data_IF_558137799420
#
_entry.id   IF_558137799420
#
_cell.length_a   1.000
_cell.length_b   1.000
_cell.length_c   1.000
_cell.angle_alpha   90.00
_cell.angle_beta   90.00
_cell.angle_gamma   90.00
#
_symmetry.space_group_name_H-M   'P 1'
#
loop_
_entity.id
_entity.type
_entity.pdbx_description
1 polymer ?
#
# COMPACT_ATOMS: atom_id res chain seq x y z
N UNK A 1 10.68 17.10 29.90
CA UNK A 1 11.61 17.37 29.17
C UNK A 1 11.52 18.11 27.89
N UNK A 2 12.72 18.05 26.90
CA UNK A 2 12.57 19.35 25.93
C UNK A 2 12.52 18.10 24.64
N UNK A 3 11.73 19.33 23.62
CA UNK A 3 11.46 18.10 22.46
C UNK A 3 13.06 16.98 21.84
N UNK A 4 13.89 18.60 21.77
CA UNK A 4 15.48 17.57 21.30
C UNK A 4 15.71 16.31 22.26
N UNK A 5 15.32 16.59 23.77
CA UNK A 5 16.00 15.43 24.34
C UNK A 5 15.01 14.25 24.35
N UNK A 6 13.73 14.46 23.91
CA UNK A 6 12.83 13.33 23.42
C UNK A 6 13.00 12.49 22.78
N UNK A 7 13.36 13.46 21.57
CA UNK A 7 14.08 12.38 19.81
C UNK A 7 15.46 11.93 20.42
N UNK A 8 16.16 12.56 20.80
CA UNK A 8 17.85 11.96 21.36
C UNK A 8 17.29 10.62 22.17
N UNK A 9 16.31 10.96 23.34
CA UNK A 9 15.89 9.05 24.00
C UNK A 9 15.29 8.69 23.28
N UNK A 10 14.32 8.75 22.41
CA UNK A 10 13.83 7.51 21.61
C UNK A 10 14.18 7.15 20.62
N UNK A 11 15.20 7.74 20.08
CA UNK A 11 16.49 7.41 18.92
C UNK A 11 17.26 6.35 19.54
N UNK A 12 18.24 6.39 20.75
CA UNK A 12 18.93 5.30 21.51
C UNK A 12 17.86 4.45 21.67
N UNK A 13 16.88 4.35 22.18
CA UNK A 13 15.95 3.15 22.77
C UNK A 13 15.62 2.76 21.68
N UNK A 14 15.19 3.11 20.87
CA UNK A 14 14.89 2.24 19.66
C UNK A 14 16.09 1.65 18.93
N UNK A 15 17.24 2.00 18.97
CA UNK A 15 18.16 1.55 18.68
C UNK A 15 18.70 0.41 19.19
N UNK A 16 18.51 0.57 20.36
CA UNK A 16 19.06 -0.46 21.00
C UNK A 16 18.27 -1.63 21.60
N UNK A 17 16.79 -1.52 20.59
CA UNK A 17 16.24 -2.67 20.86
C UNK A 17 15.60 -3.23 19.26
N UNK A 18 16.27 -2.68 18.69
CA UNK A 18 16.38 -3.14 17.10
C UNK A 18 15.50 -2.72 16.39
N UNK A 19 15.00 -1.47 16.82
CA UNK A 19 14.06 -0.71 16.02
C UNK A 19 14.18 0.74 15.16
N UNK A 20 13.58 0.98 14.34
CA UNK A 20 14.05 2.26 13.07
C UNK A 20 13.60 3.83 14.12
N UNK A 21 14.85 4.30 14.42
CA UNK A 21 14.59 5.39 15.27
C UNK A 21 13.64 6.34 14.33
N UNK A 22 13.11 6.14 13.40
CA UNK A 22 12.15 7.74 12.84
C UNK A 22 10.85 7.35 13.62
N UNK A 23 10.53 6.38 14.14
CA UNK A 23 9.30 5.87 14.79
C UNK A 23 9.11 7.56 15.71
N UNK A 24 10.70 7.50 16.21
CA UNK A 24 10.41 8.94 17.24
C UNK A 24 9.86 10.34 16.46
N UNK A 25 10.45 10.78 15.58
CA UNK A 25 9.92 11.54 15.21
C UNK A 25 8.45 11.43 14.65
N UNK A 26 7.91 10.23 14.65
CA UNK A 26 6.16 10.25 14.12
C UNK A 26 5.55 10.16 15.26
N UNK A 27 6.04 9.64 16.34
CA UNK A 27 4.93 9.70 17.61
C UNK A 27 4.69 11.23 18.15
N UNK A 28 6.11 11.39 18.04
CA UNK A 28 6.29 13.15 18.99
C UNK A 28 6.16 14.04 17.67
N UNK A 29 5.79 14.26 16.51
CA UNK A 29 4.99 14.83 15.46
C UNK A 29 3.26 14.06 15.70
N UNK A 30 2.98 13.62 16.37
CA UNK A 30 1.21 12.76 16.65
C UNK A 30 1.14 13.78 17.94
N UNK A 31 2.09 13.07 19.19
CA UNK A 31 1.80 13.81 20.36
C UNK A 31 1.84 15.24 20.53
N UNK A 32 2.68 15.99 19.37
CA UNK A 32 2.79 17.77 19.23
C UNK A 32 1.44 18.32 18.56
N UNK A 33 0.92 17.46 17.78
CA UNK A 33 0.15 17.79 16.97
C UNK A 33 0.38 18.75 15.83
N UNK A 34 1.90 18.18 15.26
CA UNK A 34 2.61 19.31 14.38
C UNK A 34 2.88 18.18 13.19
N UNK A 35 3.68 19.01 12.29
CA UNK A 35 4.56 18.39 11.46
C UNK A 35 5.58 18.12 11.32
N UNK A 36 6.68 17.72 10.71
CA UNK A 36 8.14 17.76 10.93
C UNK A 36 8.64 18.69 10.72
N UNK A 37 8.25 19.93 10.05
CA UNK A 37 8.75 21.34 9.81
C UNK A 37 8.53 22.29 11.42
N UNK A 38 6.98 22.08 11.64
CA UNK A 38 6.73 22.41 13.56
C UNK A 38 7.50 22.00 14.70
N UNK A 39 7.65 20.69 14.36
CA UNK A 39 8.64 19.95 15.98
C UNK A 39 9.87 20.64 15.54
N UNK A 40 10.84 20.55 14.31
CA UNK A 40 11.83 21.20 14.15
C UNK A 40 12.17 22.99 14.66
N UNK A 41 11.06 23.60 14.23
CA UNK A 41 11.00 24.89 15.07
C UNK A 41 11.20 24.46 16.49
N UNK A 42 10.17 23.99 16.87
CA UNK A 42 10.16 23.94 18.37
C UNK A 42 10.96 22.92 19.08
N UNK A 43 12.33 22.23 18.76
CA UNK A 43 13.43 21.82 19.37
C UNK A 43 13.32 22.17 20.74
N UNK A 44 13.22 23.10 21.20
CA UNK A 44 14.33 23.60 22.39
C UNK A 44 12.60 24.02 23.59
N UNK A 45 11.87 24.13 23.00
CA UNK A 45 10.41 23.88 23.52
C UNK A 45 10.33 22.66 24.94
N UNK A 46 9.91 23.04 25.91
CA UNK A 46 9.37 21.67 26.86
C UNK A 46 8.11 21.45 26.16
N UNK A 47 8.47 19.80 26.54
CA UNK A 47 6.77 19.08 25.96
C UNK A 47 5.99 19.15 27.86
N UNK A 48 4.97 18.97 28.24
CA UNK A 48 3.88 18.83 28.87
C UNK A 48 4.16 17.15 29.77
N UNK A 49 4.06 17.24 30.67
CA UNK A 49 3.61 15.56 31.26
C UNK A 49 2.92 14.52 30.51
N UNK A 50 1.93 15.03 30.17
CA UNK A 50 0.81 14.34 29.77
C UNK A 50 1.62 14.19 27.77
N UNK A 51 2.28 14.95 27.46
CA UNK A 51 2.94 14.73 26.12
C UNK A 51 4.09 13.77 26.17
N UNK A 52 4.93 13.51 27.63
CA UNK A 52 6.04 13.22 27.80
C UNK A 52 5.43 11.58 28.25
N UNK A 53 4.39 11.58 28.63
CA UNK A 53 4.06 9.92 29.32
C UNK A 53 3.73 10.10 27.98
N UNK A 54 2.51 10.13 27.08
CA UNK A 54 1.87 9.53 26.32
C UNK A 54 3.17 9.18 25.09
N UNK A 55 4.01 10.21 24.55
CA UNK A 55 5.35 9.76 23.69
C UNK A 55 5.71 8.39 24.13
N UNK A 56 6.23 8.33 25.18
CA UNK A 56 7.16 7.38 26.23
C UNK A 56 5.91 6.46 25.91
N UNK A 57 4.69 5.98 26.26
CA UNK A 57 4.16 4.64 26.40
C UNK A 57 3.90 4.54 24.73
N UNK A 58 3.85 4.87 23.71
CA UNK A 58 4.31 4.88 22.22
C UNK A 58 5.50 4.11 22.00
N UNK A 59 6.51 4.63 22.16
CA UNK A 59 7.89 3.72 22.05
C UNK A 59 7.69 2.84 22.63
N UNK A 60 7.15 3.10 24.24
CA UNK A 60 7.74 1.22 24.78
C UNK A 60 6.87 0.04 23.70
N UNK A 61 5.46 0.67 23.59
CA UNK A 61 4.42 -0.37 22.72
C UNK A 61 5.30 -0.98 21.20
N UNK A 62 5.86 0.29 20.52
CA UNK A 62 6.30 -0.08 19.52
C UNK A 62 7.71 -1.18 19.66
N UNK A 63 8.01 -0.87 20.90
CA UNK A 63 9.06 -1.96 21.01
C UNK A 63 8.77 -3.56 20.88
N UNK A 64 7.64 -3.01 21.98
CA UNK A 64 6.79 -4.97 21.67
C UNK A 64 6.39 -5.34 20.56
N UNK A 65 6.26 -4.31 19.67
CA UNK A 65 5.99 -4.93 18.23
C UNK A 65 4.57 -4.42 17.50
N UNK A 66 4.04 -3.14 18.15
CA UNK A 66 3.34 -2.35 17.67
C UNK A 66 3.39 -1.56 16.52
N UNK A 67 3.04 -1.77 15.47
CA UNK A 67 2.99 -0.22 14.42
C UNK A 67 2.85 1.10 14.86
N UNK A 68 3.65 1.91 14.80
CA UNK A 68 3.44 2.97 15.19
C UNK A 68 1.99 3.77 14.33
N UNK A 69 1.94 3.66 13.18
CA UNK A 69 0.84 4.21 12.40
C UNK A 69 -0.75 3.38 12.98
N UNK A 70 -0.53 2.07 13.28
CA UNK A 70 -2.12 1.85 14.34
C UNK A 70 -2.11 2.24 15.33
N UNK A 71 -1.27 2.69 16.02
CA UNK A 71 -1.42 3.63 17.18
C UNK A 71 -1.46 5.47 17.29
N UNK A 72 -1.46 5.56 16.02
CA UNK A 72 -1.00 7.48 15.81
C UNK A 72 -2.88 7.39 15.34
N UNK A 73 -3.29 6.14 14.35
CA UNK A 73 -4.10 5.86 12.95
C UNK A 73 -4.18 6.29 11.81
N UNK A 74 -3.05 6.70 11.90
CA UNK A 74 -2.51 7.06 10.10
C UNK A 74 -1.30 6.49 9.62
N UNK A 75 -1.70 6.92 8.18
CA UNK A 75 -0.02 6.58 7.52
C UNK A 75 -0.02 7.72 6.22
N UNK A 76 1.01 8.50 6.37
CA UNK A 76 0.80 9.14 4.98
C UNK A 76 1.52 8.42 3.65
N UNK A 77 0.59 8.84 2.67
CA UNK A 77 0.67 7.95 1.33
C UNK A 77 0.55 9.02 0.15
N UNK A 78 1.40 9.11 -0.33
CA UNK A 78 1.04 10.44 -1.95
C UNK A 78 0.52 11.79 -1.63
N UNK A 79 0.98 12.01 -0.30
CA UNK A 79 1.24 13.37 0.25
C UNK A 79 -0.29 13.46 1.13
N UNK A 80 -0.73 12.76 1.25
CA UNK A 80 -2.29 12.50 2.23
C UNK A 80 -2.37 11.54 3.43
N UNK A 81 -2.79 12.44 4.13
CA UNK A 81 -3.13 11.30 5.62
C UNK A 81 -4.27 10.28 5.32
N UNK A 82 -3.99 9.00 5.04
CA UNK A 82 -5.17 8.09 5.00
C UNK A 82 -5.11 6.76 6.73
N UNK A 83 -6.36 7.11 7.03
CA UNK A 83 -6.25 6.21 8.49
C UNK A 83 -6.46 4.69 8.13
N UNK A 84 -5.22 4.44 9.23
CA UNK A 84 -5.21 2.68 9.51
C UNK A 84 -5.23 2.00 10.34
N UNK A 85 -5.54 0.69 9.94
CA UNK A 85 -6.12 0.14 11.89
C UNK A 85 -5.76 -1.53 11.69
N UNK A 86 -5.32 -2.43 12.16
CA UNK A 86 -5.04 -3.88 12.23
C UNK A 86 -5.72 -4.55 11.20
N UNK A 87 -6.75 -4.21 10.37
CA UNK A 87 -7.07 -4.73 9.28
C UNK A 87 -7.02 -4.34 8.16
N UNK A 88 -5.86 -3.32 7.75
CA UNK A 88 -5.52 -2.94 6.93
C UNK A 88 -3.99 -3.07 6.64
N UNK A 89 -3.22 -3.23 5.30
CA UNK A 89 -2.05 -3.03 5.45
C UNK A 89 -1.22 -2.01 5.30
N UNK A 90 -0.22 -1.48 6.00
CA UNK A 90 -0.08 0.16 6.24
C UNK A 90 0.92 0.73 4.89
N UNK A 91 0.06 1.60 4.07
CA UNK A 91 0.64 2.03 2.68
C UNK A 91 2.65 2.03 2.58
N UNK A 92 2.74 1.18 2.10
CA UNK A 92 4.40 1.70 1.59
C UNK A 92 4.88 2.43 0.50
N UNK A 93 6.20 3.26 0.12
CA UNK A 93 5.90 3.90 -0.50
C UNK A 93 6.52 3.56 -1.67
N UNK A 94 6.53 2.03 -1.49
CA UNK A 94 7.01 1.32 -3.05
C UNK A 94 5.89 1.44 -3.73
N UNK A 95 4.39 1.59 -3.39
CA UNK A 95 3.55 1.33 -3.70
C UNK A 95 3.11 2.92 -4.32
N UNK A 96 3.83 3.73 -4.08
CA UNK A 96 3.76 5.36 -4.83
C UNK A 96 4.49 5.14 -6.34
N UNK A 97 5.09 4.38 -6.18
CA UNK A 97 5.85 4.33 -7.60
C UNK A 97 4.95 3.40 -8.18
N UNK A 98 4.51 2.44 -7.87
CA UNK A 98 3.36 1.74 -9.02
C UNK A 98 2.43 2.31 -9.65
N UNK A 99 1.97 3.11 -8.74
CA UNK A 99 0.81 4.77 -9.14
C UNK A 99 1.43 5.65 -10.10
N UNK A 100 2.60 6.00 -9.99
CA UNK A 100 3.52 6.72 -11.06
C UNK A 100 3.22 6.14 -12.30
N UNK A 101 3.64 4.78 -11.79
CA UNK A 101 4.25 4.16 -13.40
C UNK A 101 2.96 3.59 -14.21
N UNK A 102 1.39 3.55 -13.47
CA UNK A 102 0.26 3.33 -14.09
C UNK A 102 -0.35 4.89 -15.09
N UNK A 103 -0.03 5.84 -13.78
CA UNK A 103 -0.67 7.20 -14.37
C UNK A 103 0.01 7.15 -15.85
N UNK A 104 1.26 6.95 -15.68
CA UNK A 104 2.15 7.45 -17.39
C UNK A 104 2.33 6.26 -18.06
N UNK A 105 1.63 5.38 -18.28
CA UNK A 105 1.14 4.22 -18.93
C UNK A 105 -0.42 4.47 -19.31
N UNK A 106 -1.43 4.84 -18.64
CA UNK A 106 -2.36 5.30 -18.91
C UNK A 106 -2.10 6.76 -19.73
N UNK A 107 -1.70 7.88 -19.71
CA UNK A 107 -2.07 8.75 -20.34
C UNK A 107 -0.72 8.56 -21.90
N UNK A 108 0.38 7.80 -21.97
CA UNK A 108 1.04 7.36 -23.11
C UNK A 108 -0.12 6.28 -23.90
N UNK A 109 -1.19 5.42 -22.95
CA UNK A 109 -1.70 4.34 -24.02
C UNK A 109 -2.98 4.90 -24.63
N UNK A 110 -3.53 5.72 -23.72
CA UNK A 110 -4.81 6.18 -23.30
C UNK A 110 -5.26 7.62 -23.65
N UNK A 111 -3.77 8.49 -23.29
CA UNK A 111 -4.43 10.24 -23.35
C UNK A 111 -5.29 10.27 -22.54
N UNK A 112 -6.56 11.15 -23.06
CA UNK A 112 -7.64 11.42 -22.25
C UNK A 112 -9.21 10.77 -21.90
N UNK A 113 -9.09 9.41 -22.45
CA UNK A 113 -9.79 8.71 -22.65
C UNK A 113 -10.76 8.16 -21.43
N UNK A 114 -11.92 8.08 -21.51
CA UNK A 114 -12.29 7.80 -19.82
C UNK A 114 -12.39 6.48 -20.06
N UNK A 115 -11.48 5.51 -18.41
CA UNK A 115 -11.23 4.33 -18.18
C UNK A 115 -11.70 3.58 -17.33
N UNK A 116 -12.18 2.30 -17.14
CA UNK A 116 -12.22 1.82 -16.09
C UNK A 116 -11.33 1.18 -15.48
N UNK A 117 -10.80 1.43 -14.21
CA UNK A 117 -9.70 1.25 -13.47
C UNK A 117 -10.03 -0.06 -12.68
N UNK A 118 -9.49 -0.89 -12.19
CA UNK A 118 -9.79 -1.73 -10.56
C UNK A 118 -8.31 -1.69 -10.23
N UNK A 119 -8.43 -1.82 -8.62
CA UNK A 119 -7.41 -1.98 -7.78
C UNK A 119 -7.90 -2.88 -6.84
N UNK A 120 -7.39 -4.06 -6.92
CA UNK A 120 -7.37 -6.06 -6.53
C UNK A 120 -6.39 -6.04 -5.15
N UNK A 121 -7.38 -6.27 -3.77
CA UNK A 121 -6.93 -5.75 -2.58
C UNK A 121 -6.89 -4.58 -2.11
N UNK A 122 -7.59 -3.96 -1.84
CA UNK A 122 -7.71 -2.45 -1.65
C UNK A 122 -7.31 -1.72 0.00
N UNK A 123 -7.22 -2.86 0.77
CA UNK A 123 -6.43 -2.78 1.91
C UNK A 123 -7.11 -1.22 2.44
N UNK A 124 -6.28 -0.40 2.66
CA UNK A 124 -6.51 1.31 3.32
C UNK A 124 -7.19 1.86 2.19
N UNK A 125 -7.77 1.42 0.87
CA UNK A 125 -7.95 2.48 -0.01
C UNK A 125 -6.72 3.11 -0.33
N UNK A 126 -5.53 3.61 -0.56
CA UNK A 126 -4.19 4.13 -0.57
C UNK A 126 -4.21 4.31 -2.15
N UNK A 127 -4.03 2.97 -3.06
CA UNK A 127 -4.34 2.97 -5.14
C UNK A 127 -5.34 3.75 -5.20
N UNK A 128 -6.54 2.78 -5.14
CA UNK A 128 -7.77 3.27 -6.05
C UNK A 128 -8.31 4.47 -5.19
N UNK A 129 -8.11 5.05 -3.98
CA UNK A 129 -8.34 6.78 -3.65
C UNK A 129 -7.58 7.25 -4.14
N UNK A 130 -6.12 7.32 -4.41
CA UNK A 130 -5.27 8.64 -4.86
C UNK A 130 -5.53 7.92 -6.71
N UNK A 131 -5.61 7.22 -7.70
CA UNK A 131 -5.78 7.00 -8.18
C UNK A 131 -7.34 8.04 -8.92
N UNK A 132 -8.04 8.02 -8.41
CA UNK A 132 -8.77 8.65 -8.54
C UNK A 132 -8.96 10.09 -8.43
N UNK A 133 -8.02 10.50 -7.08
CA UNK A 133 -7.71 12.31 -7.32
C UNK A 133 -7.03 12.18 -8.22
N UNK A 134 -5.99 11.61 -8.93
CA UNK A 134 -5.34 11.97 -9.71
C UNK A 134 -5.39 12.16 -11.18
N UNK A 135 -6.92 11.53 -11.58
CA UNK A 135 -6.59 11.38 -12.82
C UNK A 135 -8.48 11.37 -12.60
N UNK A 136 -9.50 12.73 -13.09
CA UNK A 136 -10.63 12.13 -12.89
C UNK A 136 -11.42 11.95 -14.25
N UNK A 137 -10.77 11.45 -15.29
CA UNK A 137 -11.39 10.36 -16.13
C UNK A 137 -11.43 9.15 -15.99
N UNK A 138 -10.32 8.83 -14.56
CA UNK A 138 -10.54 7.12 -14.26
C UNK A 138 -11.91 7.24 -13.77
N UNK A 139 -12.97 6.14 -14.09
CA UNK A 139 -13.73 5.61 -12.81
C UNK A 139 -13.12 4.18 -12.20
N UNK A 140 -12.83 4.67 -11.34
CA UNK A 140 -12.14 3.86 -10.26
C UNK A 140 -13.15 3.02 -9.25
N UNK A 141 -12.57 1.16 -9.93
CA UNK A 141 -13.47 0.44 -8.80
C UNK A 141 -12.43 -0.12 -7.60
N UNK A 142 -12.76 -0.28 -6.80
CA UNK A 142 -12.06 -1.56 -5.49
C UNK A 142 -12.54 -2.85 -5.32
N UNK A 143 -11.85 -3.62 -5.13
CA UNK A 143 -11.80 -5.04 -4.46
C UNK A 143 -11.20 -5.36 -3.37
N UNK A 144 -11.79 -6.15 -2.36
CA UNK A 144 -11.13 -6.69 -1.25
C UNK A 144 -12.10 -8.00 -1.48
N UNK A 145 -11.20 -9.07 -0.61
CA UNK A 145 -11.99 -9.91 0.26
C UNK A 145 -12.55 -9.77 2.29
N UNK A 146 -11.71 -8.85 2.26
CA UNK A 146 -11.80 -8.28 4.05
C UNK A 146 -13.18 -7.57 4.03
N UNK A 147 -14.52 -7.66 4.66
CA UNK A 147 -15.29 -6.29 4.70
C UNK A 147 -14.66 -5.01 5.42
N UNK A 148 -14.32 -5.51 6.39
CA UNK A 148 -13.14 -4.74 7.10
C UNK A 148 -12.30 -3.39 6.64
N UNK A 149 -11.82 -4.15 5.45
CA UNK A 149 -10.47 -3.11 5.03
C UNK A 149 -11.07 -2.66 3.93
N UNK A 150 -12.85 -2.66 3.27
CA UNK A 150 -13.69 -2.57 2.40
C UNK A 150 -14.18 -0.97 3.22
N UNK A 151 -14.58 -1.22 4.73
CA UNK A 151 -14.95 0.40 5.67
C UNK A 151 -13.93 1.32 5.96
N UNK A 152 -12.50 0.46 6.36
CA UNK A 152 -11.04 1.65 6.08
C UNK A 152 -11.33 2.19 5.03
N UNK A 153 -11.03 1.25 3.91
CA UNK A 153 -11.40 2.54 2.72
C UNK A 153 -11.92 3.10 2.42
N UNK A 154 -13.81 2.76 2.04
CA UNK A 154 -14.56 3.98 2.32
C UNK A 154 -14.75 5.08 3.59
N UNK A 155 -14.10 4.65 4.28
CA UNK A 155 -13.54 6.18 5.60
C UNK A 155 -12.80 7.06 4.98
N UNK A 156 -11.62 6.65 4.41
CA UNK A 156 -10.69 6.98 3.47
C UNK A 156 -10.76 8.20 2.06
N UNK A 157 -11.95 7.47 1.48
CA UNK A 157 -12.22 7.83 0.45
C UNK A 157 -13.26 9.09 0.89
N UNK A 158 -14.12 8.73 1.35
CA UNK A 158 -14.88 10.09 2.39
C UNK A 158 -14.19 11.41 2.85
N UNK A 159 -13.40 10.63 3.37
CA UNK A 159 -12.27 12.17 4.05
C UNK A 159 -11.56 12.54 3.23
N UNK A 160 -11.26 11.65 2.09
CA UNK A 160 -10.24 12.22 1.41
C UNK A 160 -11.09 13.45 -0.13
N UNK A 161 -12.23 12.70 0.13
CA UNK A 161 -13.58 13.48 -1.30
C UNK A 161 -12.86 12.62 -2.51
N UNK A 162 -12.54 11.25 -2.53
CA UNK A 162 -12.96 10.51 -3.93
C UNK A 162 -13.67 9.43 -3.95
N UNK A 163 -14.55 9.63 -5.46
CA UNK A 163 -15.29 9.08 -5.73
C UNK A 163 -14.46 7.62 -5.94
N UNK A 164 -14.57 6.47 -5.73
CA UNK A 164 -14.37 5.00 -5.93
C UNK A 164 -15.51 3.98 -5.33
N UNK A 165 -15.81 3.54 -6.16
CA UNK A 165 -16.82 2.14 -6.21
C UNK A 165 -16.23 0.75 -5.60
N UNK A 166 -16.77 0.29 -4.77
CA UNK A 166 -16.86 -0.49 -3.59
C UNK A 166 -17.47 -1.99 -4.29
N UNK A 167 -16.83 -2.90 -4.35
CA UNK A 167 -17.02 -4.20 -3.98
C UNK A 167 -16.75 -5.01 -2.89
N UNK A 168 -17.09 -6.10 -2.36
CA UNK A 168 -16.72 -7.06 -1.67
C UNK A 168 -16.47 -8.48 -1.88
N UNK A 169 -15.58 -9.36 -2.58
CA UNK A 169 -15.21 -10.52 -3.30
C UNK A 169 -13.81 -10.62 -3.41
N UNK A 170 -13.91 -11.98 -3.65
CA UNK A 170 -12.66 -12.61 -4.41
C UNK A 170 -11.74 -12.04 -5.84
N UNK A 171 -10.88 -11.26 -5.57
CA UNK A 171 -10.10 -10.81 -7.34
C UNK A 171 -10.84 -10.77 -7.61
N UNK A 172 -10.89 -10.75 -9.47
CA UNK A 172 -11.58 -10.41 -10.30
C UNK A 172 -13.33 -10.84 -9.96
N UNK A 173 -13.75 -11.67 -9.05
CA UNK A 173 -14.62 -12.13 -9.54
C UNK A 173 -15.96 -10.96 -9.71
N UNK A 174 -15.98 -9.80 -8.92
CA UNK A 174 -17.15 -9.07 -9.00
C UNK A 174 -17.34 -8.28 -10.14
N UNK A 175 -16.51 -8.38 -11.16
CA UNK A 175 -16.31 -8.43 -12.73
C UNK A 175 -16.89 -9.19 -13.49
N UNK A 176 -15.88 -10.60 -14.19
CA UNK A 176 -16.41 -11.88 -14.37
C UNK A 176 -18.16 -11.92 -14.55
N UNK A 177 -19.04 -11.99 -13.08
CA UNK A 177 -19.83 -12.34 -12.80
C UNK A 177 -20.78 -11.54 -13.59
N UNK A 178 -20.30 -9.83 -13.45
CA UNK A 178 -21.53 -8.69 -13.82
C UNK A 178 -21.33 -8.93 -15.65
N UNK A 179 -19.72 -9.13 -15.74
CA UNK A 179 -19.61 -8.96 -17.38
C UNK A 179 -19.07 -7.53 -17.74
N UNK A 180 -18.68 -7.05 -16.72
CA UNK A 180 -18.22 -5.91 -16.62
C UNK A 180 -16.41 -5.86 -16.78
N UNK A 181 -16.19 -4.95 -17.86
CA UNK A 181 -14.66 -5.12 -18.69
C UNK A 181 -13.73 -3.46 -18.15
N UNK A 182 -12.48 -4.29 -18.24
CA UNK A 182 -12.17 -3.04 -17.27
C UNK A 182 -10.80 -2.83 -18.36
N UNK A 183 -10.21 -1.23 -18.51
CA UNK A 183 -8.88 -1.09 -19.26
C UNK A 183 -7.92 -0.92 -18.29
N UNK A 184 -7.92 -0.98 -16.60
CA UNK A 184 -6.70 -0.76 -16.07
C UNK A 184 -6.94 -1.95 -15.04
N UNK A 185 -6.29 -2.79 -14.57
CA UNK A 185 -6.45 -3.43 -13.32
C UNK A 185 -4.66 -3.28 -12.55
N UNK A 186 -4.72 -2.97 -11.63
CA UNK A 186 -3.79 -2.85 -10.85
C UNK A 186 -3.76 -3.32 -9.20
N UNK A 187 -2.88 -4.18 -8.88
CA UNK A 187 -2.73 -4.44 -7.21
C UNK A 187 -1.41 -4.83 -6.66
N UNK A 188 -1.44 -4.50 -5.58
CA UNK A 188 -0.33 -4.76 -4.51
C UNK A 188 -0.86 -6.26 -4.30
N UNK A 189 -0.72 -7.30 -4.29
CA UNK A 189 -1.52 -8.50 -3.59
C UNK A 189 -0.53 -9.27 -2.73
N UNK A 190 -0.61 -9.72 -1.83
CA UNK A 190 0.10 -10.67 -0.91
C UNK A 190 1.00 -11.32 -1.24
N UNK A 191 2.44 -11.32 -1.38
CA UNK A 191 3.42 -11.85 -2.67
C UNK A 191 4.79 -12.51 -1.22
N UNK A 192 4.87 -12.72 -0.22
CA UNK A 192 5.67 -13.06 0.85
C UNK A 192 5.32 -15.14 0.98
N UNK A 193 6.15 -15.22 0.39
CA UNK A 193 6.23 -16.80 0.69
C UNK A 193 5.89 -17.43 1.97
N UNK A 194 5.10 -18.59 1.98
CA UNK A 194 5.08 -19.43 3.69
C UNK A 194 6.43 -19.29 4.75
N UNK A 195 7.54 -19.64 3.77
CA UNK A 195 8.81 -19.70 4.69
C UNK A 195 9.00 -18.95 4.66
N UNK A 196 9.06 -17.84 4.10
CA UNK A 196 9.69 -16.34 4.45
C UNK A 196 9.16 -15.46 5.59
N UNK A 197 7.44 -15.94 5.93
CA UNK A 197 6.90 -15.71 6.99
C UNK A 197 7.25 -15.43 8.52
N UNK A 198 7.98 -16.95 8.31
CA UNK A 198 8.51 -17.13 9.78
C UNK A 198 9.98 -16.50 9.84
N UNK A 199 10.42 -15.43 9.49
CA UNK A 199 11.43 -14.93 9.17
C UNK A 199 11.28 -13.51 9.29
N UNK A 200 10.07 -12.71 8.93
CA UNK A 200 9.76 -11.21 8.68
C UNK A 200 10.13 -10.88 10.28
N UNK A 201 10.29 -9.26 10.18
CA UNK A 201 10.52 -8.46 11.57
C UNK A 201 8.78 -8.95 12.73
N UNK A 202 9.27 -8.98 14.16
CA UNK A 202 8.02 -9.47 14.31
C UNK A 202 6.92 -8.53 14.21
N UNK A 203 7.13 -6.87 14.41
CA UNK A 203 6.29 -6.15 13.92
C UNK A 203 5.08 -6.21 12.68
N UNK A 204 5.78 -6.88 11.87
CA UNK A 204 4.76 -7.40 10.34
C UNK A 204 4.25 -8.79 10.63
N UNK A 205 4.54 -9.75 11.65
CA UNK A 205 4.18 -10.64 11.67
C UNK A 205 2.72 -10.70 12.28
N UNK A 206 3.11 -10.40 13.87
CA UNK A 206 2.17 -10.15 14.66
C UNK A 206 0.79 -9.31 14.64
N UNK A 207 1.56 -7.89 13.70
CA UNK A 207 0.40 -7.04 13.51
C UNK A 207 -0.43 -6.74 12.41
N UNK A 208 0.33 -7.08 11.53
CA UNK A 208 -0.23 -6.73 9.83
C UNK A 208 -1.27 -7.74 9.38
N UNK A 209 -2.16 -7.66 8.80
CA UNK A 209 -2.90 -9.03 8.91
C UNK A 209 -2.14 -9.96 8.25
N UNK A 210 -1.99 -11.21 7.85
CA UNK A 210 -1.48 -12.43 7.22
C UNK A 210 -2.26 -12.60 6.40
N UNK A 211 -3.42 -12.53 6.12
CA UNK A 211 -3.90 -12.06 4.44
C UNK A 211 -3.97 -11.34 3.58
N UNK A 212 -2.95 -10.26 4.15
CA UNK A 212 -2.47 -9.65 3.21
C UNK A 212 -0.87 -9.08 2.94
N UNK A 213 -0.25 -10.31 3.19
CA UNK A 213 0.53 -10.59 3.48
C UNK A 213 1.20 -11.79 2.74
N UNK A 214 0.72 -13.06 3.22
CA UNK A 214 1.68 -14.36 2.77
C UNK A 214 0.45 -14.39 1.08
N UNK A 215 1.57 -15.13 0.18
CA UNK A 215 1.31 -15.41 -1.23
C UNK A 215 1.65 -16.52 -1.49
N UNK A 216 1.03 -17.77 -0.67
CA UNK A 216 1.83 -18.99 -1.02
C UNK A 216 2.53 -19.84 -0.63
N UNK A 217 3.14 -20.89 -1.45
CA UNK A 217 4.62 -21.70 -0.95
C UNK A 217 5.46 -20.58 -1.51
N UNK A 218 5.68 -19.98 -2.40
CA UNK A 218 6.49 -19.09 -3.34
C UNK A 218 6.05 -18.09 -3.34
N UNK A 219 5.12 -17.17 -3.03
CA UNK A 219 4.30 -16.50 -2.95
C UNK A 219 4.07 -15.51 -4.27
N UNK A 220 3.89 -16.66 -5.28
CA UNK A 220 2.86 -16.50 -6.41
C UNK A 220 1.71 -17.29 -6.72
N UNK A 221 0.85 -17.24 -6.08
CA UNK A 221 -0.77 -18.23 -5.92
C UNK A 221 -1.12 -16.85 -6.30
N UNK A 222 -1.30 -15.69 -5.85
CA UNK A 222 -2.37 -14.56 -6.61
C UNK A 222 -1.75 -14.34 -8.14
N UNK A 223 -0.60 -14.24 -8.10
CA UNK A 223 -0.51 -14.21 -9.59
C UNK A 223 -0.91 -14.64 -10.88
N UNK A 224 -0.77 -16.39 -10.49
CA UNK A 224 -1.28 -17.53 -11.15
C UNK A 224 -2.91 -17.44 -11.18
N UNK A 225 -3.55 -17.00 -9.86
CA UNK A 225 -4.87 -16.95 -10.33
C UNK A 225 -5.43 -15.34 -11.20
N UNK A 226 -4.89 -14.26 -11.18
CA UNK A 226 -4.74 -13.51 -11.65
C UNK A 226 -4.68 -13.77 -13.28
N UNK A 227 -3.45 -14.66 -13.95
CA UNK A 227 -3.75 -14.92 -15.10
C UNK A 227 -5.07 -15.96 -15.85
N UNK A 228 -5.45 -16.71 -14.90
CA UNK A 228 -6.46 -17.37 -15.15
C UNK A 228 -7.76 -16.36 -15.29
N UNK A 229 -7.89 -15.44 -14.28
CA UNK A 229 -9.47 -14.61 -14.16
C UNK A 229 -9.19 -13.57 -15.11
N UNK A 230 -8.10 -13.08 -15.16
CA UNK A 230 -7.88 -11.55 -15.92
C UNK A 230 -8.17 -11.53 -17.42
N UNK A 231 -7.74 -12.76 -18.36
CA UNK A 231 -8.67 -12.84 -19.98
C UNK A 231 -10.03 -12.49 -19.63
N UNK A 232 -10.78 -12.78 -18.76
CA UNK A 232 -12.18 -12.92 -18.62
C UNK A 232 -12.85 -11.17 -18.51
N UNK A 233 -11.95 -10.21 -18.23
CA UNK A 233 -12.51 -9.24 -17.66
C UNK A 233 -11.65 -8.04 -18.07
N UNK A 234 -10.66 -8.22 -18.50
CA UNK A 234 -9.30 -7.12 -19.36
C UNK A 234 -10.39 -6.85 -21.14
N UNK A 235 -10.62 -5.33 -21.14
CA UNK A 235 -10.18 -4.93 -22.66
C UNK A 235 -9.47 -5.82 -23.82
N UNK A 236 -9.61 -5.50 -25.04
CA UNK A 236 -8.23 -5.94 -25.77
C UNK A 236 -7.34 -4.84 -25.54
N UNK A 237 -7.65 -3.56 -25.39
CA UNK A 237 -6.51 -2.58 -25.31
C UNK A 237 -6.84 -2.12 -23.87
N UNK A 238 -5.28 -2.95 -23.08
CA UNK A 238 -6.12 -2.62 -21.77
C UNK A 238 -4.04 -2.48 -21.15
N UNK A 239 -4.21 -2.22 -19.68
CA UNK A 239 -3.06 -2.57 -18.90
C UNK A 239 -2.97 -3.17 -17.14
N UNK A 240 -2.16 -3.86 -17.35
CA UNK A 240 -2.14 -4.58 -16.20
C UNK A 240 -1.20 -4.30 -15.15
N UNK A 241 -1.14 -3.91 -14.09
CA UNK A 241 0.39 -3.29 -13.20
C UNK A 241 0.44 -4.06 -11.27
N UNK A 242 1.57 -4.54 -11.54
CA UNK A 242 1.43 -5.64 -9.80
C UNK A 242 3.00 -4.70 -8.91
N UNK A 243 2.60 -4.82 -8.01
CA UNK A 243 3.41 -4.61 -6.95
C UNK A 243 4.16 -6.13 -6.88
N UNK A 244 5.42 -6.36 -6.80
CA UNK A 244 5.57 -7.91 -6.69
C UNK A 244 7.00 -7.73 -5.77
N UNK A 245 7.52 -8.82 -4.53
CA UNK A 245 8.34 -8.86 -4.07
C UNK A 245 9.71 -8.86 -4.67
N UNK A 246 11.19 -8.79 -4.08
CA UNK A 246 12.09 -9.11 -4.67
C UNK A 246 12.61 -10.56 -4.97
N UNK A 247 12.71 -10.38 -6.02
CA UNK A 247 13.23 -11.26 -6.92
C UNK A 247 11.57 -11.87 -7.36
N UNK A 248 10.98 -11.45 -7.90
CA UNK A 248 9.59 -12.17 -8.26
C UNK A 248 9.37 -11.84 -9.50
N UNK A 249 10.07 -10.64 -9.99
CA UNK A 249 10.10 -9.99 -11.39
C UNK A 249 9.90 -10.74 -12.79
N UNK A 250 10.89 -11.51 -12.56
CA UNK A 250 11.56 -12.22 -14.41
C UNK A 250 9.66 -13.49 -14.12
N UNK A 251 9.45 -14.20 -12.60
CA UNK A 251 8.37 -15.09 -12.82
C UNK A 251 7.05 -14.61 -13.25
N UNK A 252 6.66 -12.81 -12.75
CA UNK A 252 5.42 -13.00 -13.21
C UNK A 252 5.32 -12.05 -14.13
N UNK A 253 6.40 -11.76 -14.44
CA UNK A 253 6.57 -11.48 -16.16
C UNK A 253 6.19 -12.86 -17.18
N UNK A 254 6.83 -13.98 -17.10
CA UNK A 254 6.66 -15.06 -17.96
C UNK A 254 5.31 -15.21 -17.56
N UNK A 255 4.58 -15.40 -16.67
CA UNK A 255 2.96 -15.72 -15.99
C UNK A 255 1.93 -15.00 -17.23
N UNK A 256 2.75 -13.86 -16.85
CA UNK A 256 1.89 -12.13 -17.87
C UNK A 256 1.72 -12.56 -19.21
N UNK A 257 3.62 -13.07 -19.98
CA UNK A 257 3.62 -13.19 -21.50
C UNK A 257 2.75 -14.73 -21.81
N UNK A 258 2.66 -15.37 -20.75
CA UNK A 258 1.80 -17.04 -21.30
C UNK A 258 -0.06 -16.46 -21.10
N UNK A 259 -0.05 -15.76 -20.45
CA UNK A 259 -1.79 -15.39 -20.40
C UNK A 259 -1.40 -14.75 -21.77
N UNK A 260 -1.03 -13.62 -21.64
CA UNK A 260 -1.06 -12.47 -22.81
C UNK A 260 0.09 -12.35 -24.09
N UNK A 261 0.46 -13.46 -24.88
CA UNK A 261 1.77 -13.29 -25.70
C UNK A 261 1.96 -12.20 -26.89
N UNK A 262 0.72 -11.37 -26.63
CA UNK A 262 0.98 -10.03 -27.58
C UNK A 262 1.38 -8.70 -26.40
N UNK A 263 1.23 -9.39 -25.48
CA UNK A 263 1.49 -7.85 -24.33
C UNK A 263 2.78 -7.57 -24.26
N UNK A 264 3.16 -6.36 -24.36
CA UNK A 264 4.60 -5.47 -23.40
C UNK A 264 4.38 -6.06 -22.14
N UNK A 265 5.49 -6.63 -21.76
CA UNK A 265 5.37 -6.64 -20.52
C UNK A 265 6.78 -6.22 -19.98
N UNK A 266 6.88 -5.42 -18.71
CA UNK A 266 8.02 -5.03 -18.33
C UNK A 266 8.26 -5.14 -16.68
N UNK A 267 10.05 -5.57 -16.42
CA UNK A 267 9.82 -5.59 -14.56
C UNK A 267 10.53 -3.91 -14.51
N UNK A 268 9.61 -3.36 -13.54
CA UNK A 268 10.11 -2.01 -13.02
C UNK A 268 10.76 -2.44 -11.48
N UNK A 269 12.01 -1.56 -11.78
CA UNK A 269 12.57 -1.27 -10.38
C UNK A 269 12.18 -0.13 -9.29
N UNK A 270 12.25 -0.55 -8.52
CA UNK A 270 11.98 0.83 -7.61
C UNK A 270 13.16 1.92 -7.27
N UNK A 271 13.11 2.59 -6.59
CA UNK A 271 13.93 4.16 -6.58
C UNK A 271 15.81 3.30 -6.06
N UNK A 272 15.25 2.38 -4.96
CA UNK A 272 16.56 1.30 -4.60
C UNK A 272 17.21 0.20 -5.62
N UNK A 273 16.57 0.02 -6.67
CA UNK A 273 17.30 -0.50 -7.27
C UNK A 273 16.83 -2.14 -7.36
N UNK A 274 15.62 -2.25 -6.55
CA UNK A 274 14.78 -3.65 -6.44
C UNK A 274 13.74 -4.14 -7.32
N UNK A 275 13.29 -5.37 -8.27
CA UNK A 275 12.55 -5.15 -8.51
C UNK A 275 11.23 -5.22 -7.88
N UNK A 276 9.86 -4.24 -8.41
CA UNK A 276 9.18 -4.13 -7.39
C UNK A 276 7.97 -4.30 -8.47
N UNK A 277 7.99 -3.75 -9.34
CA UNK A 277 6.51 -3.61 -10.19
C UNK A 277 6.59 -4.58 -11.80
N UNK A 278 5.88 -4.68 -12.47
CA UNK A 278 5.67 -5.75 -13.57
C UNK A 278 4.52 -4.73 -14.25
N UNK A 279 5.17 -4.59 -15.22
CA UNK A 279 3.49 -3.80 -16.05
C UNK A 279 3.36 -4.64 -17.34
N UNK A 280 2.05 -4.88 -17.45
CA UNK A 280 1.88 -5.19 -19.35
C UNK A 280 0.88 -4.48 -19.76
N UNK A 281 1.11 -3.99 -21.07
CA UNK A 281 0.51 -3.30 -21.51
C UNK A 281 -0.15 -3.81 -22.92
N UNK A 282 -1.49 -4.25 -23.65
CA UNK A 282 -2.12 -4.98 -24.72
C UNK A 282 -2.47 -4.02 -25.75
N UNK A 283 -2.80 -4.44 -26.23
CA UNK A 283 -3.00 -3.35 -28.25
C UNK A 283 -4.33 -3.63 -28.53
#
# INVERSE_FOLDING_TARGET
MRVYEALKWASSFLQENGRDENAGELVLCHVLKTNRTGMLMNMREEITVEQETSFTEFIHKHVEGIPIQYMIGYEMFYGRSFFVNEEVLIPRPETEELIVGVLERIERHFGDEKLHVADIGTGSGAISITLALENKNLHVYTVDIAQESIEVAKENAKTLGAEVTFYHGDLLSPFYKTGQKLDVVVSNPPYIPEEDWRGLSPVVKEHEPKRALVGGEDGLDFYRRFMEELPNVLQKKAIVAFEIGVGQGEDVKWLLQQAFPHAHVEVVFDINGKDRMVFAEME
#
